data_IF_456281294422
#
_entry.id   IF_456281294422
#
_cell.length_a   1.000
_cell.length_b   1.000
_cell.length_c   1.000
_cell.angle_alpha   90.00
_cell.angle_beta   90.00
_cell.angle_gamma   90.00
#
_symmetry.space_group_name_H-M   'P 1'
#
loop_
_entity.id
_entity.type
_entity.pdbx_description
1 polymer ?
#
# COMPACT_ATOMS: atom_id res chain seq x y z
N UNK A 1 -42.48 -70.96 -18.76
CA UNK A 1 -42.50 -70.74 -17.46
C UNK A 1 -41.18 -70.34 -17.08
N UNK A 2 -41.35 -69.51 -17.18
CA UNK A 2 -39.80 -68.27 -16.85
C UNK A 2 -39.65 -67.39 -16.01
N UNK A 3 -38.89 -67.60 -14.70
CA UNK A 3 -38.99 -67.32 -13.20
C UNK A 3 -38.13 -65.84 -13.42
N UNK A 4 -38.54 -64.56 -13.45
CA UNK A 4 -38.11 -63.98 -12.87
C UNK A 4 -37.94 -63.55 -11.85
N UNK A 5 -36.54 -63.59 -11.63
CA UNK A 5 -35.49 -63.19 -10.53
C UNK A 5 -35.55 -61.54 -10.25
N UNK A 6 -36.48 -61.09 -9.88
CA UNK A 6 -36.15 -59.42 -9.33
C UNK A 6 -35.01 -59.20 -8.49
N UNK A 7 -34.09 -59.02 -9.26
CA UNK A 7 -32.42 -58.05 -8.41
C UNK A 7 -33.39 -56.52 -7.57
N UNK A 8 -33.52 -57.16 -6.45
CA UNK A 8 -33.26 -55.72 -5.66
C UNK A 8 -32.05 -54.89 -5.63
N UNK A 9 -31.92 -54.13 -6.42
CA UNK A 9 -31.08 -53.38 -6.38
C UNK A 9 -30.86 -52.49 -4.73
N UNK A 10 -29.79 -52.47 -3.68
CA UNK A 10 -30.00 -51.48 -2.65
C UNK A 10 -29.03 -50.93 -3.12
N UNK A 11 -29.48 -49.65 -3.67
CA UNK A 11 -28.52 -48.45 -3.58
C UNK A 11 -28.44 -47.99 -2.44
N UNK A 12 -27.26 -48.59 -1.58
CA UNK A 12 -26.67 -48.12 -0.63
C UNK A 12 -25.70 -46.88 -1.00
N UNK A 13 -26.59 -45.79 -0.84
CA UNK A 13 -25.58 -44.32 -1.01
C UNK A 13 -25.26 -44.31 0.86
N UNK A 14 -24.72 -44.11 1.11
CA UNK A 14 -24.60 -43.79 2.21
C UNK A 14 -25.14 -42.41 3.17
N UNK A 15 -26.17 -41.96 3.78
CA UNK A 15 -26.46 -41.03 3.38
C UNK A 15 -25.24 -39.67 3.98
N UNK A 16 -25.09 -38.64 3.26
CA UNK A 16 -23.91 -37.93 3.91
C UNK A 16 -24.07 -36.88 5.12
N UNK A 17 -23.42 -37.34 6.11
CA UNK A 17 -23.72 -35.98 6.91
C UNK A 17 -23.75 -34.83 7.19
N UNK A 18 -24.38 -34.42 6.80
CA UNK A 18 -24.85 -32.49 7.31
C UNK A 18 -23.66 -32.37 8.12
N UNK A 19 -23.29 -31.06 8.31
CA UNK A 19 -22.50 -30.40 9.54
C UNK A 19 -24.04 -29.47 10.10
N UNK A 20 -25.00 -29.94 10.26
CA UNK A 20 -26.33 -29.58 11.45
C UNK A 20 -26.47 -30.30 12.56
N UNK A 21 -26.93 -29.82 13.83
CA UNK A 21 -26.54 -30.58 14.72
C UNK A 21 -27.80 -31.26 14.69
N UNK A 22 -28.33 -31.96 13.87
CA UNK A 22 -29.20 -33.16 14.04
C UNK A 22 -28.86 -34.09 13.26
N UNK A 23 -27.67 -33.80 12.18
CA UNK A 23 -26.89 -34.33 10.94
C UNK A 23 -26.97 -36.16 11.32
N UNK A 24 -26.35 -36.03 12.63
CA UNK A 24 -26.19 -37.61 13.50
C UNK A 24 -27.56 -38.45 13.62
N UNK A 25 -28.68 -37.11 13.69
CA UNK A 25 -29.71 -38.02 14.37
C UNK A 25 -30.94 -38.32 13.11
N UNK A 26 -30.14 -37.58 12.17
CA UNK A 26 -30.68 -37.76 10.38
C UNK A 26 -30.45 -39.48 9.91
N UNK A 27 -28.73 -39.89 10.33
CA UNK A 27 -28.57 -40.77 10.28
C UNK A 27 -29.41 -42.06 10.92
N UNK A 28 -30.37 -42.11 12.16
CA UNK A 28 -30.78 -43.53 12.62
C UNK A 28 -32.06 -43.60 12.06
N UNK A 29 -32.07 -44.77 12.24
CA UNK A 29 -33.33 -45.12 11.44
C UNK A 29 -34.94 -44.51 12.23
N UNK A 30 -35.95 -44.35 11.58
CA UNK A 30 -36.85 -43.63 11.65
C UNK A 30 -37.87 -44.05 12.70
N UNK A 31 -37.74 -44.99 13.15
CA UNK A 31 -37.97 -45.97 14.70
C UNK A 31 -37.68 -45.32 15.72
N UNK A 32 -36.52 -45.54 15.72
CA UNK A 32 -35.97 -44.58 16.67
C UNK A 32 -36.00 -42.99 16.87
N UNK A 33 -36.32 -42.18 15.87
CA UNK A 33 -36.76 -40.93 16.18
C UNK A 33 -37.95 -40.65 16.45
N UNK A 34 -38.67 -41.70 16.30
CA UNK A 34 -40.20 -41.51 16.79
C UNK A 34 -40.34 -41.44 18.01
N UNK A 35 -39.27 -42.92 18.72
CA UNK A 35 -39.81 -42.93 20.30
C UNK A 35 -38.53 -42.27 21.29
N UNK A 36 -37.95 -41.48 21.05
CA UNK A 36 -37.48 -40.22 21.34
C UNK A 36 -38.48 -38.99 21.06
N UNK A 37 -38.38 -38.64 20.11
CA UNK A 37 -40.00 -37.60 19.78
C UNK A 37 -41.00 -38.03 21.07
N UNK A 38 -41.42 -39.06 21.39
CA UNK A 38 -42.29 -40.00 22.91
C UNK A 38 -41.82 -39.72 24.23
N UNK A 39 -40.34 -39.60 24.49
CA UNK A 39 -39.91 -39.38 25.73
C UNK A 39 -39.23 -37.56 25.92
N UNK A 40 -39.39 -36.97 24.92
CA UNK A 40 -38.93 -35.53 25.02
C UNK A 40 -37.68 -35.03 24.24
N UNK A 41 -37.09 -35.78 23.36
CA UNK A 41 -36.14 -35.67 22.42
C UNK A 41 -34.45 -35.67 23.31
N UNK A 42 -34.34 -36.61 24.38
CA UNK A 42 -33.05 -36.46 24.98
C UNK A 42 -32.06 -37.74 23.97
N UNK A 43 -32.30 -38.25 23.56
CA UNK A 43 -31.32 -39.03 22.25
C UNK A 43 -31.03 -37.58 21.33
N UNK A 44 -31.84 -36.90 20.51
CA UNK A 44 -31.24 -36.07 19.61
C UNK A 44 -30.33 -34.98 20.10
N UNK A 45 -31.06 -34.41 21.79
CA UNK A 45 -30.06 -33.61 22.15
C UNK A 45 -28.14 -34.04 22.50
N UNK A 46 -28.18 -35.08 23.14
CA UNK A 46 -27.10 -35.86 23.25
C UNK A 46 -26.39 -36.03 22.05
N UNK A 47 -26.91 -36.68 20.84
CA UNK A 47 -26.50 -36.56 19.46
C UNK A 47 -25.70 -35.16 18.64
N UNK A 48 -26.81 -34.21 19.73
CA UNK A 48 -26.13 -33.36 18.59
C UNK A 48 -25.02 -32.21 20.08
N UNK A 49 -24.68 -33.01 21.19
CA UNK A 49 -23.29 -32.62 21.78
C UNK A 49 -22.01 -33.24 20.99
N UNK A 50 -22.61 -34.33 20.54
CA UNK A 50 -21.60 -35.60 19.76
C UNK A 50 -21.26 -34.53 18.52
N UNK A 51 -22.45 -34.42 17.84
CA UNK A 51 -22.30 -33.86 16.28
C UNK A 51 -21.23 -32.99 16.59
N UNK A 52 -21.31 -31.71 17.35
CA UNK A 52 -20.47 -30.56 17.84
C UNK A 52 -19.24 -31.33 18.10
N UNK A 53 -18.74 -32.09 18.80
CA UNK A 53 -17.57 -32.80 18.47
C UNK A 53 -16.20 -33.57 17.63
N UNK A 54 -17.52 -34.17 17.04
CA UNK A 54 -17.19 -34.71 15.67
C UNK A 54 -17.17 -33.79 14.71
N UNK A 55 -17.83 -32.66 14.61
CA UNK A 55 -17.65 -31.61 13.62
C UNK A 55 -15.82 -31.00 14.01
N UNK A 56 -15.99 -30.85 15.73
CA UNK A 56 -14.53 -30.55 15.30
C UNK A 56 -13.10 -31.38 15.35
N UNK A 57 -13.75 -32.96 15.61
CA UNK A 57 -12.66 -33.60 14.96
C UNK A 57 -12.28 -33.89 12.89
N UNK A 58 -13.41 -34.09 12.72
CA UNK A 58 -13.51 -33.28 11.11
C UNK A 58 -13.10 -32.40 10.36
N UNK A 59 -12.93 -31.13 11.20
CA UNK A 59 -12.01 -29.53 11.25
C UNK A 59 -10.60 -29.65 11.29
N UNK A 60 -10.49 -30.50 12.52
CA UNK A 60 -9.10 -30.96 13.31
C UNK A 60 -8.63 -31.83 11.56
N UNK A 61 -9.00 -32.33 11.16
CA UNK A 61 -8.27 -33.86 9.86
C UNK A 61 -8.59 -32.59 8.78
N UNK A 62 -9.70 -32.04 8.11
CA UNK A 62 -9.69 -31.11 6.97
C UNK A 62 -8.16 -30.13 7.19
N UNK A 63 -8.09 -29.50 8.70
CA UNK A 63 -6.92 -28.92 8.87
C UNK A 63 -5.73 -29.80 8.78
N UNK A 64 -5.53 -30.71 9.06
CA UNK A 64 -4.64 -31.20 8.78
C UNK A 64 -4.44 -31.59 6.79
N UNK A 65 -4.98 -31.65 6.09
CA UNK A 65 -4.99 -31.76 4.66
C UNK A 65 -4.52 -30.75 4.13
N UNK A 66 -5.14 -29.71 4.80
CA UNK A 66 -4.55 -28.32 4.74
C UNK A 66 -2.70 -27.55 5.61
N UNK A 67 -2.97 -28.44 6.03
CA UNK A 67 -1.45 -28.37 6.91
C UNK A 67 -0.10 -28.89 5.77
N UNK A 68 -0.62 -29.22 4.83
CA UNK A 68 0.77 -30.25 4.05
C UNK A 68 1.11 -29.31 2.92
N UNK A 69 0.28 -27.97 2.46
CA UNK A 69 0.38 -27.32 1.45
C UNK A 69 0.91 -25.54 2.31
N UNK A 70 1.70 -24.96 2.18
CA UNK A 70 3.04 -23.99 2.44
C UNK A 70 1.56 -23.31 2.82
N UNK A 71 0.14 -22.64 1.32
CA UNK A 71 -0.74 -21.75 1.51
C UNK A 71 -1.84 -21.82 2.18
N UNK A 72 -1.90 -22.62 2.71
CA UNK A 72 -3.13 -23.06 3.53
C UNK A 72 -2.75 -23.90 4.70
N UNK A 73 -1.72 -24.12 5.05
CA UNK A 73 -1.39 -24.40 6.58
C UNK A 73 -1.80 -23.55 8.04
N UNK A 74 -1.90 -23.76 9.10
CA UNK A 74 -2.31 -23.50 9.90
C UNK A 74 -0.16 -22.66 10.62
N UNK A 75 -0.51 -21.61 10.84
CA UNK A 75 0.64 -20.80 11.23
C UNK A 75 1.57 -21.63 11.84
N UNK A 76 1.47 -22.32 12.82
CA UNK A 76 2.23 -23.31 13.57
C UNK A 76 2.87 -24.29 13.47
N UNK A 77 2.04 -24.80 11.36
CA UNK A 77 3.19 -25.82 10.86
C UNK A 77 4.07 -25.47 10.08
N UNK A 78 4.09 -24.35 9.81
CA UNK A 78 4.77 -23.25 8.81
C UNK A 78 6.46 -23.76 9.42
N UNK A 79 6.79 -23.43 10.34
CA UNK A 79 8.27 -24.00 10.53
C UNK A 79 8.59 -25.44 10.33
N UNK A 80 8.04 -26.72 10.76
CA UNK A 80 8.12 -27.87 10.58
C UNK A 80 8.24 -27.92 8.85
N UNK A 81 7.15 -27.53 7.97
CA UNK A 81 7.61 -27.36 6.47
C UNK A 81 8.76 -26.84 6.55
N UNK A 82 9.14 -25.73 6.90
CA UNK A 82 10.27 -25.31 6.78
C UNK A 82 11.60 -25.87 7.00
N UNK A 83 11.44 -26.44 8.25
CA UNK A 83 12.66 -27.54 7.82
C UNK A 83 13.06 -28.34 7.09
N UNK A 84 11.74 -28.66 6.81
CA UNK A 84 12.32 -29.95 5.30
C UNK A 84 12.56 -29.19 4.48
N UNK A 85 12.09 -27.95 3.92
CA UNK A 85 13.38 -27.39 2.55
C UNK A 85 14.53 -26.69 3.69
N UNK A 86 14.93 -27.19 4.96
CA UNK A 86 15.75 -26.30 5.17
C UNK A 86 15.47 -24.92 5.21
N UNK A 87 14.65 -24.07 5.30
CA UNK A 87 14.52 -22.96 6.16
C UNK A 87 15.55 -22.80 7.41
N UNK A 88 15.84 -21.39 7.79
CA UNK A 88 16.42 -20.75 8.65
C UNK A 88 16.11 -19.79 9.05
N UNK A 89 15.27 -19.53 10.73
CA UNK A 89 14.75 -18.49 10.75
C UNK A 89 15.98 -17.27 11.10
N UNK A 90 15.86 -16.01 10.28
CA UNK A 90 16.85 -15.21 10.48
C UNK A 90 16.89 -14.31 12.04
N UNK A 91 18.19 -13.98 11.74
CA UNK A 91 18.44 -13.67 12.62
C UNK A 91 18.05 -11.92 13.52
N UNK A 92 17.05 -12.32 14.93
CA UNK A 92 16.37 -10.92 15.08
C UNK A 92 14.73 -11.28 15.43
N UNK A 93 14.57 -12.41 15.03
CA UNK A 93 12.94 -12.67 14.82
C UNK A 93 12.81 -13.72 16.03
N UNK A 94 13.99 -14.52 16.81
CA UNK A 94 14.47 -14.42 18.39
C UNK A 94 14.36 -13.46 19.47
N UNK A 95 14.71 -12.03 19.02
CA UNK A 95 14.00 -10.93 19.57
C UNK A 95 12.72 -10.65 20.25
N UNK A 96 11.71 -10.84 18.66
CA UNK A 96 10.18 -10.55 18.88
C UNK A 96 9.69 -11.80 20.07
N UNK A 97 10.06 -12.91 20.20
CA UNK A 97 9.68 -13.92 20.82
C UNK A 97 10.05 -13.56 22.62
N UNK A 98 11.57 -12.54 22.91
CA UNK A 98 11.35 -11.65 24.43
C UNK A 98 10.41 -10.82 25.06
N UNK A 99 9.89 -9.96 24.06
CA UNK A 99 9.60 -8.92 24.42
C UNK A 99 8.00 -8.07 24.32
N UNK A 100 7.14 -9.31 24.60
CA UNK A 100 5.46 -9.56 24.60
C UNK A 100 4.66 -9.14 23.57
N UNK A 101 4.16 -9.83 22.81
CA UNK A 101 3.59 -9.45 22.00
C UNK A 101 2.30 -9.36 22.44
N UNK A 102 1.32 -8.24 22.98
CA UNK A 102 0.25 -8.00 23.61
C UNK A 102 -1.32 -7.97 22.59
N UNK A 103 -2.09 -8.97 23.11
CA UNK A 103 -3.04 -9.41 22.72
C UNK A 103 -3.34 -9.96 21.22
N UNK A 104 -2.23 -9.91 20.49
CA UNK A 104 -1.89 -10.62 19.07
C UNK A 104 -1.27 -11.80 19.05
N UNK A 105 -0.73 -12.35 20.19
CA UNK A 105 0.77 -13.32 20.59
C UNK A 105 1.00 -14.62 20.14
N UNK A 106 0.19 -15.09 19.15
CA UNK A 106 0.78 -16.53 19.02
C UNK A 106 0.58 -16.28 17.03
N UNK A 107 -0.31 -16.27 16.86
CA UNK A 107 -0.58 -15.70 14.84
C UNK A 107 0.53 -14.72 14.83
N UNK A 108 0.12 -13.58 15.14
CA UNK A 108 1.76 -12.83 14.54
C UNK A 108 2.78 -12.84 14.84
N UNK A 109 2.72 -14.10 16.47
CA UNK A 109 4.48 -14.42 16.19
C UNK A 109 5.04 -15.62 15.54
N UNK A 110 4.31 -16.55 15.26
CA UNK A 110 3.85 -17.70 13.87
C UNK A 110 4.32 -16.63 12.65
N UNK A 111 3.66 -15.89 12.27
CA UNK A 111 3.93 -15.39 11.58
C UNK A 111 5.38 -14.20 11.19
N UNK A 112 5.87 -14.26 11.94
CA UNK A 112 6.61 -13.23 12.52
C UNK A 112 8.10 -14.29 12.17
N UNK A 113 8.35 -15.61 13.54
CA UNK A 113 9.24 -16.35 12.92
C UNK A 113 9.44 -17.14 11.96
N UNK A 114 8.66 -17.79 10.60
CA UNK A 114 8.80 -18.38 9.48
C UNK A 114 7.38 -17.65 8.59
N UNK A 115 7.46 -16.41 8.15
CA UNK A 115 6.35 -15.59 6.88
C UNK A 115 6.42 -16.76 5.91
N UNK A 116 4.81 -17.18 5.75
CA UNK A 116 4.53 -18.06 4.65
C UNK A 116 5.22 -17.68 3.65
N UNK A 117 5.26 -16.49 3.05
CA UNK A 117 5.92 -16.25 1.56
C UNK A 117 7.38 -17.06 1.82
N UNK A 118 8.18 -16.98 2.55
CA UNK A 118 9.88 -16.85 2.77
C UNK A 118 9.86 -18.90 2.27
N UNK A 119 8.94 -18.96 4.09
CA UNK A 119 9.03 -20.42 4.00
C UNK A 119 8.60 -20.99 2.16
N UNK A 120 6.88 -20.45 1.67
CA UNK A 120 7.55 -20.87 -0.06
C UNK A 120 8.06 -20.43 -0.55
N UNK A 121 9.03 -19.62 -0.81
CA UNK A 121 9.89 -18.98 -1.35
C UNK A 121 10.98 -19.70 -1.63
N UNK A 122 11.88 -20.34 -0.33
CA UNK A 122 12.92 -21.25 0.11
C UNK A 122 13.55 -21.91 -1.08
N UNK A 123 12.79 -23.05 -1.46
CA UNK A 123 13.11 -24.17 -2.65
C UNK A 123 13.29 -22.49 -4.16
N UNK A 124 12.31 -22.18 -4.42
CA UNK A 124 12.68 -21.48 -5.46
C UNK A 124 13.95 -20.23 -5.24
N UNK A 125 14.22 -19.67 -3.94
CA UNK A 125 15.11 -18.41 -4.19
C UNK A 125 16.76 -20.01 -3.73
N UNK A 126 16.68 -21.18 -3.75
CA UNK A 126 17.63 -21.97 -3.35
C UNK A 126 18.24 -22.53 -4.95
N UNK A 127 17.32 -22.59 -5.74
CA UNK A 127 17.22 -22.51 -7.43
C UNK A 127 17.74 -21.42 -7.90
N UNK A 128 17.77 -20.47 -7.70
CA UNK A 128 18.57 -19.36 -7.83
C UNK A 128 19.32 -18.52 -7.23
N UNK A 129 20.26 -19.49 -6.58
CA UNK A 129 21.16 -18.90 -5.86
C UNK A 129 22.42 -18.08 -6.85
N UNK A 130 22.97 -16.81 -5.80
CA UNK A 130 23.95 -16.61 -7.44
C UNK A 130 23.04 -15.29 -8.37
N UNK A 131 21.92 -15.21 -8.33
CA UNK A 131 21.31 -14.27 -9.33
C UNK A 131 21.47 -13.10 -8.50
N UNK A 132 21.24 -12.23 -9.81
CA UNK A 132 21.29 -10.60 -8.84
C UNK A 132 19.90 -9.91 -8.54
N UNK A 133 19.04 -10.46 -8.92
CA UNK A 133 17.56 -10.42 -8.44
C UNK A 133 16.96 -11.30 -7.38
N UNK A 134 17.60 -12.15 -7.01
CA UNK A 134 17.13 -12.71 -5.91
C UNK A 134 17.47 -11.43 -4.41
N UNK A 135 18.38 -10.75 -4.63
CA UNK A 135 19.22 -9.91 -3.61
C UNK A 135 17.50 -8.73 -3.51
N UNK A 136 17.45 -8.52 -4.66
CA UNK A 136 16.26 -7.69 -4.63
C UNK A 136 14.83 -8.05 -3.87
N UNK A 137 14.10 -9.49 -4.73
CA UNK A 137 13.43 -10.43 -3.92
C UNK A 137 13.66 -10.35 -2.65
N UNK A 138 14.99 -10.72 -1.58
CA UNK A 138 14.83 -11.00 -0.48
C UNK A 138 14.57 -9.71 0.34
N UNK A 139 15.15 -8.54 0.28
CA UNK A 139 15.07 -7.22 0.35
C UNK A 139 12.96 -6.75 0.12
N UNK A 140 12.90 -7.32 -0.66
CA UNK A 140 11.25 -7.27 -0.65
C UNK A 140 10.58 -8.08 0.26
N UNK A 141 10.73 -9.32 0.31
CA UNK A 141 9.91 -10.27 1.18
C UNK A 141 10.24 -10.17 2.20
N UNK A 142 11.26 -9.91 2.98
CA UNK A 142 12.18 -9.93 4.07
C UNK A 142 11.54 -8.86 4.78
N UNK A 143 11.62 -7.51 4.29
CA UNK A 143 11.80 -6.29 5.08
C UNK A 143 10.89 -5.18 4.15
N UNK A 144 10.10 -6.17 3.41
CA UNK A 144 8.93 -4.78 2.33
C UNK A 144 9.39 -3.77 1.90
N UNK A 145 10.73 -3.89 1.50
CA UNK A 145 11.69 -2.73 1.02
C UNK A 145 11.62 -2.55 -0.73
N UNK A 146 11.34 -2.46 -1.66
CA UNK A 146 12.08 -2.28 -3.21
C UNK A 146 13.56 -2.17 -2.79
N UNK A 147 13.94 -3.11 -3.72
CA UNK A 147 15.51 -2.84 -3.54
C UNK A 147 15.72 -2.41 -5.07
N UNK A 148 17.79 -2.85 -5.17
CA UNK A 148 18.30 -2.65 -7.10
C UNK A 148 19.72 -3.11 -6.44
N UNK A 149 20.07 -4.39 -6.60
CA UNK A 149 21.35 -4.81 -6.93
C UNK A 149 22.03 -4.34 -8.11
N UNK A 150 23.24 -3.96 -7.94
CA UNK A 150 23.93 -3.87 -9.05
C UNK A 150 25.24 -4.42 -9.11
N UNK A 151 25.87 -5.01 -10.24
CA UNK A 151 27.29 -5.77 -10.02
C UNK A 151 28.11 -4.28 -10.23
N UNK A 152 28.51 -4.01 -9.38
CA UNK A 152 29.79 -2.76 -9.56
C UNK A 152 31.01 -3.38 -10.57
N UNK A 153 31.37 -4.04 -11.07
CA UNK A 153 32.39 -4.53 -12.15
C UNK A 153 31.75 -4.07 -13.39
N UNK A 154 30.53 -4.42 -13.48
CA UNK A 154 29.99 -3.15 -14.92
C UNK A 154 29.77 -2.08 -15.08
N UNK A 155 29.97 -1.28 -13.51
CA UNK A 155 30.50 0.13 -14.04
C UNK A 155 31.45 0.63 -13.54
N UNK A 156 32.89 -0.66 -13.52
CA UNK A 156 33.86 0.25 -13.51
C UNK A 156 34.70 0.06 -14.77
N UNK A 157 35.52 1.03 -15.29
CA UNK A 157 36.29 1.28 -16.71
C UNK A 157 37.70 0.59 -16.01
N UNK A 158 37.55 -0.41 -17.40
CA UNK A 158 38.95 -1.52 -17.55
C UNK A 158 39.83 -1.46 -18.57
N UNK A 159 41.42 -1.30 -18.91
CA UNK A 159 41.35 -1.30 -19.94
C UNK A 159 41.74 -2.94 -20.62
N UNK A 160 40.86 -3.18 -21.71
CA UNK A 160 40.66 -4.85 -21.85
C UNK A 160 42.39 -4.84 -22.81
N UNK A 161 42.57 -6.46 -22.89
CA UNK A 161 43.73 -6.75 -23.74
C UNK A 161 43.13 -7.10 -25.68
N UNK A 162 43.71 -6.41 -26.20
CA UNK A 162 43.17 -6.82 -27.33
C UNK A 162 42.66 -8.19 -27.57
N UNK A 163 43.34 -9.10 -27.51
CA UNK A 163 43.05 -10.58 -27.48
C UNK A 163 41.80 -10.83 -27.34
N UNK A 164 41.20 -10.24 -26.21
CA UNK A 164 40.16 -10.71 -25.65
C UNK A 164 39.13 -9.34 -25.63
N UNK A 165 38.99 -8.52 -26.56
CA UNK A 165 37.81 -7.33 -26.90
C UNK A 165 36.39 -7.49 -26.67
N UNK A 166 35.89 -7.59 -25.78
CA UNK A 166 34.48 -7.14 -25.55
C UNK A 166 33.76 -6.28 -25.55
N UNK A 167 33.12 -5.91 -26.59
CA UNK A 167 32.33 -4.40 -26.57
C UNK A 167 31.39 -4.25 -25.29
N UNK A 168 32.13 -3.99 -24.16
CA UNK A 168 31.28 -3.57 -23.11
C UNK A 168 31.03 -1.72 -22.52
N UNK A 169 31.34 -0.84 -23.33
CA UNK A 169 31.25 0.23 -23.41
C UNK A 169 31.73 0.98 -22.36
N UNK A 170 33.00 -0.09 -21.44
CA UNK A 170 33.60 0.59 -20.38
C UNK A 170 34.93 1.74 -20.94
N UNK A 171 35.21 1.73 -22.00
CA UNK A 171 36.23 2.51 -21.98
C UNK A 171 35.59 4.08 -23.13
N UNK A 172 34.74 4.39 -22.65
CA UNK A 172 33.97 5.29 -23.58
C UNK A 172 33.99 6.97 -22.80
N UNK A 173 34.27 7.56 -23.48
CA UNK A 173 34.25 9.25 -23.03
C UNK A 173 32.49 9.39 -22.48
N UNK A 174 32.24 9.75 -21.35
CA UNK A 174 31.16 10.29 -20.66
C UNK A 174 29.66 11.16 -22.24
N UNK A 175 28.85 10.24 -22.19
CA UNK A 175 27.97 11.17 -23.29
C UNK A 175 27.03 12.28 -22.71
N UNK A 176 27.88 13.50 -22.95
CA UNK A 176 26.84 14.60 -22.27
C UNK A 176 25.62 15.11 -23.14
N UNK A 177 24.77 14.36 -24.03
CA UNK A 177 23.72 14.61 -24.39
C UNK A 177 22.33 13.92 -23.95
N UNK A 178 22.85 12.92 -23.47
CA UNK A 178 22.07 12.02 -22.67
C UNK A 178 21.63 12.21 -21.25
N UNK A 179 20.98 13.48 -21.12
CA UNK A 179 20.51 14.22 -19.75
C UNK A 179 20.13 13.65 -18.99
N UNK A 180 19.22 11.95 -19.15
CA UNK A 180 18.83 11.27 -17.99
C UNK A 180 19.46 10.40 -17.51
N UNK A 181 20.37 9.93 -18.37
CA UNK A 181 21.13 9.21 -18.07
C UNK A 181 22.02 9.84 -16.70
N UNK A 182 22.64 11.69 -17.46
CA UNK A 182 23.27 12.07 -16.46
C UNK A 182 22.74 11.98 -15.04
N UNK A 183 21.49 12.21 -15.24
CA UNK A 183 20.63 13.06 -13.73
C UNK A 183 20.69 11.13 -12.70
N UNK A 184 20.95 10.52 -13.31
CA UNK A 184 20.96 9.24 -12.41
C UNK A 184 22.32 8.64 -12.08
N UNK A 185 23.42 10.14 -12.14
CA UNK A 185 24.64 9.41 -12.00
C UNK A 185 25.10 9.69 -10.20
N UNK A 186 25.82 8.68 -10.17
CA UNK A 186 25.67 8.42 -8.12
C UNK A 186 24.94 7.73 -7.54
N UNK A 187 23.75 7.22 -8.44
CA UNK A 187 22.79 6.69 -7.66
C UNK A 187 22.81 5.08 -8.65
N UNK A 188 21.35 4.71 -8.12
CA UNK A 188 21.54 2.73 -8.11
C UNK A 188 21.07 2.71 -9.59
N UNK A 189 20.63 3.29 -10.26
CA UNK A 189 20.39 3.62 -11.45
C UNK A 189 21.94 4.01 -12.31
N UNK A 190 23.05 4.29 -12.19
CA UNK A 190 24.21 5.11 -12.68
C UNK A 190 24.36 3.75 -13.84
N UNK A 191 24.81 4.18 -15.15
CA UNK A 191 25.47 3.65 -16.35
C UNK A 191 26.80 4.01 -16.39
N UNK A 192 27.25 4.95 -15.94
CA UNK A 192 28.63 6.02 -16.48
C UNK A 192 29.70 4.91 -16.03
N UNK A 193 30.85 4.50 -16.52
CA UNK A 193 31.84 4.22 -16.73
C UNK A 193 32.59 5.17 -15.00
N UNK A 194 33.27 4.17 -14.47
CA UNK A 194 34.02 5.03 -13.15
C UNK A 194 35.11 4.39 -13.08
N UNK A 195 36.07 5.24 -12.03
CA UNK A 195 37.72 4.58 -11.55
C UNK A 195 37.13 3.37 -10.20
N UNK A 196 38.17 2.70 -10.35
CA UNK A 196 38.37 2.07 -8.80
C UNK A 196 38.19 2.43 -7.94
N UNK A 197 37.44 2.30 -6.92
CA UNK A 197 37.71 2.81 -5.79
C UNK A 197 37.81 1.65 -4.54
N UNK A 198 38.78 1.62 -3.78
CA UNK A 198 39.23 0.91 -3.37
C UNK A 198 38.72 0.67 -1.87
N UNK A 199 38.45 2.11 -1.29
CA UNK A 199 38.12 2.16 0.25
C UNK A 199 36.59 1.57 -0.02
N UNK A 200 36.51 1.27 1.55
CA UNK A 200 35.82 0.30 2.44
C UNK A 200 34.47 1.00 1.87
N UNK A 201 33.45 -0.16 1.56
CA UNK A 201 31.96 0.67 1.66
C UNK A 201 31.45 0.58 2.87
N UNK A 202 31.62 0.14 4.12
CA UNK A 202 31.04 0.38 5.28
C UNK A 202 32.35 1.16 6.25
N UNK A 203 32.81 2.36 5.67
CA UNK A 203 34.02 3.11 6.30
C UNK A 203 32.86 4.17 6.62
N UNK A 204 32.35 4.56 7.82
CA UNK A 204 31.36 5.53 8.61
C UNK A 204 32.24 7.01 8.18
N UNK A 205 33.46 7.19 7.38
CA UNK A 205 34.08 8.42 7.57
C UNK A 205 33.94 9.10 5.71
N UNK A 206 34.32 8.29 5.22
CA UNK A 206 34.80 8.03 3.60
C UNK A 206 33.72 6.95 2.81
N UNK A 207 32.58 6.78 2.60
CA UNK A 207 32.29 5.56 1.89
C UNK A 207 32.81 5.34 0.86
N UNK A 208 33.40 4.00 0.37
CA UNK A 208 33.44 3.70 -1.28
C UNK A 208 33.11 2.77 -1.57
N UNK A 209 33.76 1.52 -1.85
CA UNK A 209 33.48 0.38 -2.66
C UNK A 209 33.19 0.22 -3.95
N UNK A 210 33.68 1.02 -4.82
CA UNK A 210 33.25 0.59 -6.10
C UNK A 210 34.25 -0.11 -7.02
N UNK A 211 34.84 -1.19 -6.41
CA UNK A 211 35.39 -2.72 -6.51
C UNK A 211 34.54 -3.52 -7.73
N UNK A 212 35.39 -3.78 -8.74
CA UNK A 212 34.74 -4.98 -9.45
C UNK A 212 34.72 -6.11 -8.92
N UNK A 213 34.89 -6.57 -7.97
CA UNK A 213 34.44 -7.53 -6.73
C UNK A 213 33.04 -7.46 -6.27
N UNK A 214 32.59 -6.07 -5.82
CA UNK A 214 31.28 -5.63 -5.39
C UNK A 214 30.60 -5.68 -5.85
N UNK A 215 29.42 -6.25 -5.43
CA UNK A 215 27.95 -6.22 -5.49
C UNK A 215 27.46 -4.85 -4.50
N UNK A 216 26.57 -4.18 -5.23
CA UNK A 216 25.62 -3.16 -4.12
C UNK A 216 24.12 -3.63 -4.02
N UNK A 217 23.42 -3.41 -3.30
CA UNK A 217 21.90 -3.27 -2.96
C UNK A 217 21.96 -1.89 -2.38
N UNK A 218 21.21 -1.46 -3.35
CA UNK A 218 20.22 -0.04 -2.51
C UNK A 218 18.95 -0.50 -2.28
N UNK A 219 18.11 0.29 -0.87
CA UNK A 219 17.27 -0.30 -0.72
C UNK A 219 16.02 1.18 -0.54
N UNK A 220 15.45 1.09 -1.05
CA UNK A 220 13.81 1.84 -0.85
C UNK A 220 13.36 2.27 0.47
N UNK A 221 13.29 2.96 1.59
CA UNK A 221 12.92 2.55 3.18
C UNK A 221 11.60 3.88 2.75
N UNK A 222 11.63 4.42 1.50
CA UNK A 222 10.05 5.60 1.66
C UNK A 222 9.49 4.28 0.19
N UNK A 223 7.99 4.92 1.08
CA UNK A 223 7.00 4.03 0.09
C UNK A 223 6.61 5.00 -0.53
N UNK A 224 5.85 4.59 -1.91
CA UNK A 224 5.03 5.59 -2.78
C UNK A 224 3.00 5.68 -2.26
N UNK A 225 3.13 7.04 -1.60
CA UNK A 225 2.16 7.00 -0.97
C UNK A 225 1.01 8.24 -1.95
N UNK A 226 -0.27 7.91 -2.76
CA UNK A 226 -0.87 8.41 -3.78
C UNK A 226 -1.96 9.68 -2.84
N UNK A 227 -2.08 10.48 -3.89
CA UNK A 227 -2.91 11.36 -3.99
C UNK A 227 -3.77 11.84 -5.14
N UNK A 228 -4.92 11.75 -4.77
CA UNK A 228 -6.35 11.89 -5.66
C UNK A 228 -6.61 12.73 -5.75
N UNK A 229 -7.12 13.32 -6.74
CA UNK A 229 -7.58 14.43 -6.48
C UNK A 229 -7.64 15.54 -5.70
N UNK A 230 -6.31 15.76 -5.09
CA UNK A 230 -6.21 16.68 -4.23
C UNK A 230 -5.88 18.19 -4.97
N UNK A 231 -6.65 18.96 -4.12
CA UNK A 231 -6.66 20.17 -4.60
C UNK A 231 -4.64 21.10 -4.46
N UNK A 232 -4.00 21.58 -5.86
CA UNK A 232 -2.94 21.90 -5.30
C UNK A 232 -2.84 23.32 -4.64
N UNK A 233 -2.13 23.76 -4.19
CA UNK A 233 -2.10 24.88 -3.12
C UNK A 233 -2.04 25.80 -3.75
N UNK A 234 -2.29 27.52 -4.19
CA UNK A 234 -2.06 28.46 -4.69
C UNK A 234 -1.30 29.21 -3.82
N UNK A 235 -0.05 29.44 -3.90
CA UNK A 235 1.49 30.23 -3.37
C UNK A 235 0.74 31.30 -3.53
N UNK A 236 1.18 31.71 -4.97
CA UNK A 236 0.68 33.54 -5.34
C UNK A 236 -0.17 33.72 -7.01
N UNK A 237 -1.06 34.19 -6.17
CA UNK A 237 -2.58 34.14 -7.94
C UNK A 237 -1.80 35.06 -8.83
N UNK A 238 -1.43 36.12 -8.20
CA UNK A 238 -0.61 37.16 -9.05
C UNK A 238 -0.01 36.53 -10.17
N UNK A 239 0.53 35.62 -9.87
CA UNK A 239 1.95 34.76 -10.54
C UNK A 239 1.49 33.31 -11.31
N UNK A 240 0.39 33.03 -10.82
CA UNK A 240 -0.24 31.53 -11.00
C UNK A 240 0.82 30.61 -10.78
N UNK A 241 1.32 30.38 -9.08
CA UNK A 241 2.43 29.74 -8.85
C UNK A 241 1.45 28.40 -7.79
N UNK A 242 1.92 27.32 -8.16
CA UNK A 242 1.06 26.30 -7.55
C UNK A 242 2.49 24.95 -6.82
N UNK A 243 1.85 24.46 -5.56
CA UNK A 243 2.38 23.31 -5.06
C UNK A 243 1.62 21.75 -5.59
N UNK A 244 2.19 20.96 -5.39
CA UNK A 244 1.46 19.80 -5.60
C UNK A 244 0.91 19.50 -4.35
N UNK A 245 1.79 19.85 -3.33
CA UNK A 245 1.20 19.94 -1.45
C UNK A 245 0.36 20.59 -1.41
N UNK A 246 -1.07 20.43 -0.97
CA UNK A 246 -1.79 21.48 -0.39
C UNK A 246 -1.26 21.63 1.05
N UNK A 247 -0.59 21.69 1.62
CA UNK A 247 -0.01 22.14 2.48
C UNK A 247 1.11 23.45 2.11
N UNK A 248 1.11 23.89 0.98
CA UNK A 248 1.89 24.76 0.39
C UNK A 248 3.40 24.68 0.62
N UNK A 249 4.03 23.35 1.13
CA UNK A 249 5.55 23.03 0.72
C UNK A 249 5.77 22.26 -0.27
N UNK A 250 7.25 22.42 -0.04
CA UNK A 250 7.78 21.68 -1.53
C UNK A 250 7.87 20.26 -1.32
N UNK A 251 7.73 19.16 -2.06
CA UNK A 251 6.94 18.01 -1.84
C UNK A 251 7.52 17.29 -3.39
N UNK A 252 8.69 16.97 -3.05
CA UNK A 252 9.42 16.05 -4.59
C UNK A 252 8.57 15.12 -5.03
N UNK A 253 8.16 14.74 -6.28
CA UNK A 253 7.41 14.07 -6.76
C UNK A 253 8.23 12.40 -7.06
N UNK A 254 7.42 11.04 -6.70
CA UNK A 254 8.08 9.91 -6.64
C UNK A 254 7.21 9.06 -7.87
N UNK A 255 8.26 7.96 -8.53
CA UNK A 255 7.57 7.16 -9.71
C UNK A 255 6.39 6.34 -8.88
N UNK A 256 5.61 6.17 -9.13
CA UNK A 256 4.83 5.29 -8.95
C UNK A 256 5.29 3.28 -9.52
N UNK A 257 5.50 2.94 -8.61
CA UNK A 257 6.19 1.37 -8.71
C UNK A 257 5.34 1.06 -10.20
N UNK A 258 5.98 0.27 -10.79
CA UNK A 258 5.20 -1.03 -11.83
C UNK A 258 5.89 -2.42 -11.23
N UNK A 259 5.00 -3.48 -11.69
CA UNK A 259 5.53 -4.57 -11.08
C UNK A 259 6.50 -4.92 -11.82
N UNK A 260 7.50 -6.14 -11.36
CA UNK A 260 8.63 -6.42 -12.21
C UNK A 260 7.91 -7.11 -13.27
N UNK A 261 7.43 -7.26 -14.65
CA UNK A 261 7.63 -8.36 -15.78
C UNK A 261 7.99 -9.74 -15.50
N UNK A 262 8.94 -10.01 -14.62
CA UNK A 262 9.55 -11.80 -14.62
C UNK A 262 10.19 -11.73 -13.23
N UNK A 263 10.35 -13.04 -13.06
CA UNK A 263 11.33 -13.22 -11.61
C UNK A 263 12.94 -12.84 -11.81
N UNK A 264 13.29 -12.59 -13.03
CA UNK A 264 14.48 -12.23 -13.26
C UNK A 264 15.15 -11.01 -14.14
N UNK A 265 14.20 -10.17 -13.68
CA UNK A 265 13.93 -9.38 -13.76
C UNK A 265 15.04 -8.14 -13.39
N UNK A 266 15.41 -7.17 -13.49
CA UNK A 266 16.77 -6.60 -12.62
C UNK A 266 15.57 -5.42 -12.38
N UNK A 267 15.23 -4.66 -10.67
CA UNK A 267 14.54 -3.21 -10.84
C UNK A 267 15.02 -2.50 -11.33
N UNK A 268 14.41 -1.73 -12.74
CA UNK A 268 14.35 -0.13 -13.14
C UNK A 268 14.05 0.75 -12.36
N UNK A 269 14.28 1.88 -12.60
CA UNK A 269 13.74 3.16 -11.98
C UNK A 269 12.35 3.05 -12.14
N UNK A 270 11.25 2.56 -13.08
CA UNK A 270 10.07 2.28 -13.07
C UNK A 270 9.50 1.26 -11.66
N UNK A 271 10.31 0.37 -11.39
CA UNK A 271 9.82 -0.66 -10.80
C UNK A 271 10.17 -0.54 -9.37
N UNK A 272 10.35 0.97 -8.69
CA UNK A 272 11.35 1.53 -7.32
C UNK A 272 10.70 2.54 -7.11
N UNK A 273 10.19 3.22 -5.69
CA UNK A 273 9.69 4.47 -5.08
C UNK A 273 10.91 5.71 -5.58
N UNK A 274 11.31 6.04 -6.62
CA UNK A 274 12.37 6.75 -7.13
C UNK A 274 12.16 8.16 -7.40
N UNK A 275 12.88 9.49 -6.67
CA UNK A 275 12.37 10.33 -6.85
C UNK A 275 12.34 10.63 -8.50
N UNK A 276 11.53 11.63 -8.93
CA UNK A 276 11.68 12.06 -10.50
C UNK A 276 12.58 13.61 -10.31
N UNK A 277 13.69 13.30 -11.25
CA UNK A 277 14.43 14.10 -11.32
C UNK A 277 13.91 14.83 -12.92
N UNK A 278 14.10 16.30 -12.82
CA UNK A 278 13.62 16.89 -13.68
C UNK A 278 14.32 16.56 -15.44
N UNK A 279 15.41 16.54 -15.81
CA UNK A 279 15.90 15.73 -16.43
C UNK A 279 15.25 14.36 -17.14
N UNK A 280 14.75 13.58 -16.00
CA UNK A 280 14.66 12.33 -16.33
C UNK A 280 12.66 12.69 -17.21
N UNK A 281 12.06 13.47 -16.00
CA UNK A 281 10.88 13.75 -16.73
C UNK A 281 11.14 14.72 -17.83
N UNK A 282 11.80 15.35 -18.22
CA UNK A 282 11.48 15.82 -19.59
C UNK A 282 11.54 14.83 -20.22
N UNK A 283 13.03 14.20 -20.57
CA UNK A 283 13.07 13.30 -21.63
C UNK A 283 11.76 11.78 -21.99
N UNK A 284 11.42 11.82 -21.01
CA UNK A 284 10.49 10.63 -20.72
C UNK A 284 9.49 10.91 -19.61
N UNK A 285 8.36 12.17 -20.39
CA UNK A 285 7.53 12.61 -19.65
C UNK A 285 6.34 11.50 -19.47
N UNK A 286 6.14 10.56 -20.75
CA UNK A 286 5.19 10.26 -21.14
C UNK A 286 5.09 8.59 -20.21
N UNK A 287 6.21 8.69 -19.44
CA UNK A 287 6.29 7.36 -18.85
C UNK A 287 5.65 8.05 -17.07
N UNK A 288 6.02 9.10 -16.76
CA UNK A 288 5.42 9.70 -15.31
C UNK A 288 4.28 10.10 -15.25
N UNK A 289 3.43 10.90 -16.42
CA UNK A 289 2.51 11.59 -16.47
C UNK A 289 1.04 10.97 -17.56
N UNK A 290 0.07 10.78 -16.68
CA UNK A 290 -1.22 10.59 -17.47
C UNK A 290 -2.05 10.15 -16.22
N UNK A 291 -3.14 9.47 -16.54
CA UNK A 291 -4.22 9.02 -15.68
C UNK A 291 -3.67 7.53 -15.10
N UNK A 292 -3.56 6.80 -13.95
CA UNK A 292 -3.05 6.38 -13.13
C UNK A 292 -1.20 6.25 -13.14
N UNK A 293 -0.93 6.89 -13.58
CA UNK A 293 0.59 6.70 -13.57
C UNK A 293 1.30 7.80 -12.35
N UNK A 294 2.60 8.46 -12.46
CA UNK A 294 2.62 9.09 -11.15
C UNK A 294 1.97 10.31 -10.61
N UNK A 295 1.99 10.91 -11.56
CA UNK A 295 1.16 12.38 -11.67
C UNK A 295 0.22 12.48 -12.87
N UNK A 296 -0.47 13.53 -12.33
CA UNK A 296 -1.49 13.82 -13.62
C UNK A 296 -2.20 15.45 -12.98
N UNK A 297 -2.29 16.52 -13.70
CA UNK A 297 -2.81 17.78 -13.44
C UNK A 297 -3.94 17.80 -13.88
N UNK A 298 -4.70 18.68 -13.37
CA UNK A 298 -6.42 18.80 -13.82
C UNK A 298 -6.80 20.30 -13.30
N UNK A 299 -7.44 21.48 -13.94
CA UNK A 299 -7.63 22.57 -14.33
C UNK A 299 -8.78 22.81 -14.57
N UNK A 300 -9.03 23.85 -13.78
CA UNK A 300 -10.92 24.12 -13.80
C UNK A 300 -12.24 23.50 -13.60
N UNK A 301 -11.70 22.31 -12.49
CA UNK A 301 -12.81 21.43 -12.03
C UNK A 301 -13.09 20.31 -13.81
N UNK A 302 -12.27 20.51 -14.42
CA UNK A 302 -12.34 19.44 -15.78
C UNK A 302 -11.80 18.03 -15.43
N UNK A 303 -12.62 16.86 -15.34
CA UNK A 303 -11.79 15.78 -15.15
C UNK A 303 -11.25 15.22 -16.51
N UNK A 304 -10.96 15.99 -17.41
CA UNK A 304 -9.66 15.44 -18.46
C UNK A 304 -8.31 16.20 -17.57
N UNK A 305 -7.20 15.24 -17.92
CA UNK A 305 -5.80 15.67 -17.65
C UNK A 305 -5.76 16.86 -18.55
N UNK A 306 -4.21 17.87 -18.27
CA UNK A 306 -4.08 18.75 -19.31
C UNK A 306 -3.17 18.09 -20.38
N UNK A 307 -2.97 18.45 -21.69
CA UNK A 307 -2.29 17.73 -22.25
C UNK A 307 -0.71 17.45 -22.02
N UNK A 308 -0.11 16.45 -22.53
CA UNK A 308 1.60 16.27 -22.58
C UNK A 308 2.24 17.53 -23.50
N UNK A 309 1.95 17.68 -24.13
CA UNK A 309 2.66 18.56 -25.07
C UNK A 309 2.47 20.09 -24.90
N UNK A 310 1.26 20.49 -23.42
CA UNK A 310 0.98 22.08 -22.56
C UNK A 310 1.99 21.47 -21.80
N UNK A 311 2.86 20.89 -21.24
CA UNK A 311 4.13 20.26 -19.99
C UNK A 311 5.34 20.59 -20.46
N UNK A 312 5.78 21.73 -19.81
CA UNK A 312 7.10 21.97 -19.79
C UNK A 312 7.75 21.82 -18.09
N UNK A 313 8.67 20.60 -18.22
CA UNK A 313 9.82 20.20 -17.20
C UNK A 313 10.50 21.78 -17.11
N UNK A 314 10.53 22.27 -16.01
CA UNK A 314 11.70 23.76 -16.15
C UNK A 314 11.87 23.27 -14.40
N UNK A 315 13.41 24.19 -13.73
CA UNK A 315 13.68 24.56 -12.20
C UNK A 315 12.63 25.71 -12.03
N UNK A 316 12.08 25.56 -10.70
CA UNK A 316 10.83 26.64 -10.18
C UNK A 316 11.33 26.89 -9.30
N UNK A 317 13.03 26.57 -8.37
CA UNK A 317 13.57 26.97 -7.43
C UNK A 317 13.35 28.59 -6.87
N UNK A 318 13.52 29.41 -8.07
CA UNK A 318 13.50 30.59 -7.41
C UNK A 318 12.34 31.05 -8.39
N UNK A 319 11.21 30.12 -8.70
CA UNK A 319 10.09 31.12 -9.22
C UNK A 319 10.37 32.16 -10.71
N UNK A 320 11.82 31.51 -11.10
CA UNK A 320 12.06 32.44 -12.65
C UNK A 320 11.87 32.44 -13.73
N UNK A 321 11.33 31.04 -13.86
CA UNK A 321 11.10 30.39 -15.05
C UNK A 321 9.35 30.96 -15.84
N UNK A 322 9.41 31.28 -16.45
CA UNK A 322 7.86 32.05 -17.23
C UNK A 322 7.11 31.22 -18.26
N UNK A 323 6.64 30.41 -18.12
CA UNK A 323 5.88 29.49 -18.56
C UNK A 323 5.44 30.65 -20.13
N UNK A 324 5.55 29.68 -21.40
CA UNK A 324 4.48 30.33 -22.49
C UNK A 324 3.59 30.57 -22.63
N UNK A 325 2.16 31.16 -23.21
CA UNK A 325 0.97 30.99 -23.63
C UNK A 325 0.51 29.68 -23.74
N UNK A 326 -0.12 28.67 -22.70
CA UNK A 326 -0.91 27.72 -23.42
C UNK A 326 0.38 26.59 -22.13
N UNK A 327 1.40 26.69 -21.89
CA UNK A 327 2.42 26.45 -20.91
C UNK A 327 2.37 25.90 -20.07
N UNK A 328 2.16 25.08 -19.28
CA UNK A 328 2.41 24.94 -17.57
C UNK A 328 3.72 24.42 -17.52
N UNK A 329 4.64 24.98 -16.75
CA UNK A 329 6.09 24.25 -16.38
C UNK A 329 5.89 23.45 -14.88
N UNK A 330 6.45 22.51 -15.05
CA UNK A 330 6.20 21.32 -13.83
C UNK A 330 7.92 20.77 -13.21
N UNK A 331 7.73 21.37 -12.01
CA UNK A 331 9.61 20.72 -11.33
C UNK A 331 9.18 19.89 -10.36
N UNK A 332 9.29 18.66 -10.55
CA UNK A 332 9.07 17.18 -10.25
C UNK A 332 9.97 17.47 -8.75
N UNK A 333 10.97 17.73 -8.70
CA UNK A 333 12.21 17.73 -7.78
C UNK A 333 11.40 18.45 -6.69
N UNK A 334 11.01 19.42 -6.53
CA UNK A 334 10.33 20.54 -5.50
C UNK A 334 8.75 20.13 -5.31
N UNK A 335 8.37 19.60 -6.61
CA UNK A 335 6.56 20.21 -6.43
C UNK A 335 5.48 21.03 -6.98
N UNK A 336 6.23 22.06 -8.06
CA UNK A 336 5.84 23.03 -7.88
C UNK A 336 5.47 23.60 -9.19
N UNK A 337 4.43 23.89 -9.56
CA UNK A 337 3.68 24.17 -10.65
C UNK A 337 3.50 25.33 -11.48
N UNK A 338 3.79 26.07 -12.33
CA UNK A 338 3.07 27.66 -12.77
C UNK A 338 2.79 27.46 -14.09
N UNK A 339 1.87 28.33 -13.94
CA UNK A 339 1.03 28.52 -14.62
C UNK A 339 1.29 29.55 -15.67
N UNK A 340 1.45 29.60 -17.63
CA UNK A 340 1.41 31.30 -18.16
C UNK A 340 0.22 32.23 -17.98
N UNK A 341 1.03 33.29 -17.93
CA UNK A 341 -0.44 34.56 -17.40
C UNK A 341 -1.54 34.63 -18.21
N UNK A 342 -1.75 33.84 -19.06
CA UNK A 342 -3.07 33.78 -19.89
C UNK A 342 -3.54 32.11 -20.18
N UNK A 343 -2.78 31.57 -19.52
CA UNK A 343 -3.76 30.12 -19.63
C UNK A 343 -4.00 30.00 -17.98
N UNK A 344 -4.14 30.51 -16.77
CA UNK A 344 -4.06 30.78 -15.17
C UNK A 344 -5.31 30.12 -15.22
N UNK A 345 -5.66 28.95 -14.27
CA UNK A 345 -6.96 28.04 -13.73
C UNK A 345 -7.98 29.30 -12.87
N UNK A 346 -9.49 29.46 -13.25
CA UNK A 346 -9.52 30.39 -12.80
C UNK A 346 -10.36 29.68 -11.63
N UNK A 347 -10.45 27.93 -11.56
CA UNK A 347 -11.45 27.39 -11.00
C UNK A 347 -10.54 26.66 -9.95
N UNK A 348 -9.48 26.42 -9.80
CA UNK A 348 -8.45 25.88 -9.14
C UNK A 348 -7.69 24.76 -10.14
N UNK A 349 -6.96 24.11 -9.70
CA UNK A 349 -6.13 22.78 -9.70
C UNK A 349 -6.44 22.02 -8.93
N UNK A 350 -6.11 20.64 -9.19
CA UNK A 350 -6.48 19.39 -9.06
C UNK A 350 -5.09 18.74 -9.50
N UNK A 351 -4.91 18.13 -8.90
CA UNK A 351 -3.72 17.06 -8.83
C UNK A 351 -3.80 15.55 -8.30
N UNK A 352 -3.27 14.58 -8.96
CA UNK A 352 -3.33 13.25 -8.40
C UNK A 352 -1.44 12.93 -8.82
N UNK A 353 -1.29 12.71 -7.38
CA UNK A 353 0.70 12.66 -7.88
C UNK A 353 0.74 11.24 -6.50
N UNK A 354 2.18 10.87 -6.83
CA UNK A 354 2.64 10.39 -5.54
C UNK A 354 3.67 10.70 -4.68
N UNK A 355 4.28 10.83 -3.30
CA UNK A 355 4.99 11.33 -2.26
C UNK A 355 5.72 9.94 -1.70
N UNK A 356 7.14 10.35 -1.29
CA UNK A 356 7.40 9.65 -0.13
C UNK A 356 7.10 9.47 0.63
N UNK A 357 6.60 8.39 1.62
CA UNK A 357 6.82 8.57 3.23
C UNK A 357 7.17 7.33 4.01
N UNK A 358 7.40 7.18 4.99
CA UNK A 358 8.35 6.18 6.02
C UNK A 358 7.19 4.98 6.23
N UNK A 359 5.76 4.98 6.59
CA UNK A 359 5.08 4.10 6.98
C UNK A 359 3.59 4.76 6.67
N UNK A 360 2.45 3.60 6.96
CA UNK A 360 0.71 4.14 6.90
C UNK A 360 0.61 4.71 8.28
N UNK A 361 1.13 5.53 8.52
CA UNK A 361 0.79 6.73 9.37
C UNK A 361 0.26 8.21 9.07
N UNK A 362 -0.48 8.73 10.30
CA UNK A 362 -0.82 10.46 9.97
C UNK A 362 -2.04 10.11 8.68
N UNK A 363 -2.14 11.10 7.85
CA UNK A 363 -3.10 11.36 7.16
C UNK A 363 -2.61 10.91 5.52
N UNK A 364 -3.28 9.51 5.01
CA UNK A 364 -2.91 9.43 3.88
C UNK A 364 -4.07 8.23 2.86
N UNK A 365 -4.07 8.45 1.54
CA UNK A 365 -4.80 7.22 1.15
C UNK A 365 -4.22 5.76 1.14
N UNK A 366 -4.28 5.14 2.51
CA UNK A 366 -4.00 3.87 2.57
C UNK A 366 -5.18 3.03 3.55
N UNK A 367 -4.79 2.00 3.53
CA UNK A 367 -5.84 1.16 4.34
C UNK A 367 -5.42 0.78 6.29
N UNK A 368 -6.97 1.32 6.89
CA UNK A 368 -6.59 1.22 8.09
C UNK A 368 -7.05 0.01 8.55
N UNK A 369 -5.90 -0.97 8.59
CA UNK A 369 -6.60 -2.21 9.25
C UNK A 369 -7.42 -2.23 10.77
N UNK A 370 -6.46 -1.03 11.80
CA UNK A 370 -6.73 -0.90 12.99
C UNK A 370 -8.55 -0.63 13.15
N UNK A 371 -9.00 -0.26 12.22
CA UNK A 371 -9.88 0.66 12.46
C UNK A 371 -10.78 -0.41 12.62
N UNK A 372 -11.88 0.37 14.33
CA UNK A 372 -12.63 -0.44 14.86
C UNK A 372 -14.32 -0.46 14.44
N UNK A 373 -14.88 -1.41 13.91
CA UNK A 373 -16.37 -1.01 13.61
C UNK A 373 -17.29 -1.07 14.71
N UNK A 374 -17.96 0.33 14.28
CA UNK A 374 -18.61 1.35 15.01
C UNK A 374 -20.01 1.04 14.74
N UNK A 375 -20.95 0.03 15.06
CA UNK A 375 -22.42 -0.25 14.28
C UNK A 375 -23.27 0.84 15.42
N UNK A 376 -22.83 1.02 16.81
CA UNK A 376 -23.63 1.30 17.75
C UNK A 376 -23.46 3.10 17.67
N UNK A 377 -22.61 3.51 16.89
CA UNK A 377 -22.47 4.96 16.73
C UNK A 377 -23.53 5.22 15.12
N UNK A 378 -24.06 6.81 15.03
CA UNK A 378 -24.47 7.19 13.77
C UNK A 378 -23.96 7.74 13.13
N UNK A 379 -23.51 7.83 11.83
CA UNK A 379 -23.28 8.10 11.02
C UNK A 379 -23.60 9.16 9.89
N UNK A 380 -22.77 10.10 9.70
CA UNK A 380 -23.05 11.58 8.92
C UNK A 380 -21.88 11.42 7.72
N UNK A 381 -22.12 11.46 6.78
CA UNK A 381 -21.37 11.27 5.56
C UNK A 381 -20.62 12.42 5.16
N UNK A 382 -19.93 13.25 4.87
CA UNK A 382 -19.40 14.43 4.35
C UNK A 382 -18.61 14.47 2.92
N UNK A 383 -19.00 15.26 1.99
CA UNK A 383 -18.50 15.41 0.78
C UNK A 383 -19.02 15.39 -0.28
N UNK A 384 -18.25 15.09 -1.61
CA UNK A 384 -19.07 15.27 -3.41
C UNK A 384 -20.03 14.39 -3.15
N UNK A 385 -21.15 14.60 -3.54
CA UNK A 385 -22.53 13.76 -3.81
C UNK A 385 -22.85 12.90 -2.82
N UNK A 386 -22.56 13.31 -1.26
CA UNK A 386 -23.09 13.00 -0.10
C UNK A 386 -23.70 13.95 0.63
N UNK A 387 -24.95 13.59 1.38
CA UNK A 387 -26.12 14.12 2.27
C UNK A 387 -25.21 15.80 2.54
N UNK A 388 -24.25 15.82 2.96
CA UNK A 388 -23.53 16.59 3.74
C UNK A 388 -22.80 17.25 3.36
N UNK A 389 -22.51 18.43 2.56
CA UNK A 389 -21.07 19.20 2.01
C UNK A 389 -20.02 19.46 2.95
N UNK A 390 -20.69 20.19 4.31
CA UNK A 390 -19.56 20.85 4.87
C UNK A 390 -19.78 20.41 6.51
N UNK A 391 -18.60 20.20 6.95
CA UNK A 391 -18.52 19.32 8.28
C UNK A 391 -19.67 19.83 9.52
N UNK A 392 -19.68 21.39 9.70
CA UNK A 392 -21.18 21.51 10.45
C UNK A 392 -21.83 21.47 10.13
N UNK A 393 -22.20 21.01 8.92
CA UNK A 393 -23.61 20.44 8.98
C UNK A 393 -24.01 19.21 9.19
N UNK A 394 -23.38 18.31 8.80
CA UNK A 394 -23.70 17.29 9.47
C UNK A 394 -23.53 17.14 11.08
N UNK A 395 -23.03 17.79 11.64
CA UNK A 395 -22.59 17.95 12.93
C UNK A 395 -24.36 18.75 13.78
N UNK A 396 -24.64 19.84 12.98
CA UNK A 396 -26.29 20.13 13.00
C UNK A 396 -27.09 19.27 13.10
N UNK A 397 -26.67 18.71 11.92
CA UNK A 397 -27.99 17.21 11.60
C UNK A 397 -27.86 16.65 13.14
N UNK A 398 -26.78 15.69 13.58
CA UNK A 398 -25.65 14.97 14.47
C UNK A 398 -26.83 15.71 15.43
N UNK A 399 -26.52 16.65 16.07
CA UNK A 399 -27.29 17.78 17.20
C UNK A 399 -29.02 17.73 17.16
N UNK A 400 -29.25 17.60 15.87
CA UNK A 400 -31.02 17.91 15.85
C UNK A 400 -31.72 16.16 16.00
N UNK A 401 -30.65 15.13 15.85
CA UNK A 401 -31.27 13.36 15.68
C UNK A 401 -30.61 13.31 16.85
N UNK A 402 -30.19 13.78 17.69
CA UNK A 402 -29.47 13.70 19.31
C UNK A 402 -31.01 14.36 20.18
N UNK A 403 -31.31 15.51 20.11
CA UNK A 403 -32.41 16.52 20.47
C UNK A 403 -33.52 16.10 20.27
N UNK A 404 -34.05 14.99 19.16
CA UNK A 404 -34.96 14.57 18.87
C UNK A 404 -34.90 13.24 19.19
N UNK A 405 -34.21 12.36 20.03
CA UNK A 405 -34.01 11.44 20.51
C UNK A 405 -33.88 10.26 19.21
N UNK A 406 -33.65 10.23 18.34
CA UNK A 406 -33.36 9.56 17.52
C UNK A 406 -31.79 8.49 17.36
N UNK A 407 -30.91 9.53 17.82
CA UNK A 407 -30.21 8.91 17.86
C UNK A 407 -28.94 9.09 18.96
N UNK A 408 -28.37 7.80 19.36
CA UNK A 408 -27.38 7.78 21.08
C UNK A 408 -26.45 9.05 20.80
N UNK A 409 -26.06 8.65 22.44
CA UNK A 409 -24.30 10.06 22.43
C UNK A 409 -23.38 10.07 21.30
N UNK A 410 -23.48 8.86 20.78
CA UNK A 410 -22.09 8.09 19.84
C UNK A 410 -22.92 8.76 18.24
N UNK A 411 -21.53 10.13 17.55
CA UNK A 411 -21.85 9.96 16.33
C UNK A 411 -20.26 10.44 15.62
N UNK A 412 -20.41 9.50 14.43
CA UNK A 412 -19.68 9.46 13.37
C UNK A 412 -20.08 10.85 12.65
N UNK A 413 -19.04 11.66 12.35
CA UNK A 413 -18.67 12.34 11.05
C UNK A 413 -18.09 11.85 10.31
N UNK A 414 -17.98 11.50 9.12
CA UNK A 414 -17.03 10.54 8.47
C UNK A 414 -16.79 11.54 6.82
N UNK A 415 -15.85 11.71 6.43
CA UNK A 415 -15.01 12.67 5.18
C UNK A 415 -14.77 11.71 4.48
N UNK A 416 -15.14 11.69 3.13
CA UNK A 416 -15.49 10.98 2.54
C UNK A 416 -14.58 11.08 1.25
N UNK A 417 -14.11 12.02 1.00
CA UNK A 417 -13.50 12.48 0.04
C UNK A 417 -11.72 13.73 0.25
N UNK A 418 -10.61 12.90 -0.14
CA UNK A 418 -9.21 14.19 0.30
C UNK A 418 -9.32 15.51 -0.68
N UNK A 419 -10.45 16.05 -0.17
CA UNK A 419 -10.12 17.93 -0.84
C UNK A 419 -9.67 18.71 0.61
N UNK A 420 -9.98 19.84 0.47
CA UNK A 420 -9.66 21.24 1.11
C UNK A 420 -10.81 21.12 2.16
N UNK A 421 -11.20 21.25 3.53
CA UNK A 421 -12.32 21.87 4.46
C UNK A 421 -11.75 22.80 4.74
N UNK A 422 -12.29 24.29 4.30
CA UNK A 422 -12.26 25.18 5.33
C UNK A 422 -13.65 25.88 5.46
N UNK A 423 -13.63 25.75 6.96
CA UNK A 423 -14.96 25.82 7.71
C UNK A 423 -14.41 26.46 9.33
N UNK A 424 -15.65 27.36 9.98
CA UNK A 424 -15.13 27.35 11.29
C UNK A 424 -16.09 25.82 12.21
N UNK A 425 -15.04 25.39 13.09
CA UNK A 425 -15.27 24.06 13.51
C UNK A 425 -15.53 24.57 14.81
N UNK A 426 -16.64 24.37 15.38
CA UNK A 426 -17.58 24.86 16.74
C UNK A 426 -18.72 23.72 17.24
N UNK A 427 -17.85 22.82 18.30
CA UNK A 427 -18.87 21.75 18.22
C UNK A 427 -19.24 22.20 20.16
N UNK A 428 -20.37 21.85 20.34
CA UNK A 428 -20.88 22.00 21.82
C UNK A 428 -21.44 20.34 22.31
N UNK A 429 -20.91 19.62 23.33
CA UNK A 429 -21.17 18.70 23.48
C UNK A 429 -21.70 18.47 24.45
N UNK A 430 -22.97 17.67 24.95
CA UNK A 430 -23.55 17.71 26.19
C UNK A 430 -22.46 16.27 27.18
N UNK A 431 -21.98 16.70 28.48
CA UNK A 431 -22.12 15.41 29.19
C UNK A 431 -22.39 14.15 28.76
N UNK A 432 -21.18 13.02 28.43
CA UNK A 432 -21.76 11.87 27.74
C UNK A 432 -21.60 11.38 26.45
N UNK A 433 -21.61 12.47 25.40
CA UNK A 433 -21.78 12.80 24.12
C UNK A 433 -20.32 12.11 23.53
N UNK A 434 -20.28 11.34 22.47
CA UNK A 434 -19.18 11.41 21.96
C UNK A 434 -18.83 11.27 20.31
N UNK A 435 -18.63 12.25 19.99
CA UNK A 435 -18.25 12.76 18.87
C UNK A 435 -17.07 12.57 17.95
N UNK A 436 -16.94 11.35 16.99
CA UNK A 436 -15.54 11.38 16.14
C UNK A 436 -15.75 12.16 14.82
N UNK A 437 -14.53 12.75 14.42
CA UNK A 437 -14.67 13.47 12.92
C UNK A 437 -13.50 12.88 12.68
N UNK A 438 -13.44 11.58 11.37
CA UNK A 438 -12.58 10.76 11.03
C UNK A 438 -12.45 11.17 9.38
N UNK A 439 -11.41 10.88 8.53
CA UNK A 439 -11.54 10.15 6.83
C UNK A 439 -11.69 8.91 6.66
N UNK A 440 -12.71 8.65 6.01
CA UNK A 440 -13.06 7.83 5.43
C UNK A 440 -12.12 6.88 4.78
N UNK A 441 -12.16 5.28 4.57
CA UNK A 441 -11.14 4.54 4.16
C UNK A 441 -10.60 5.09 2.69
N UNK A 442 -8.59 5.00 2.93
CA UNK A 442 -8.76 5.28 1.90
C UNK A 442 -8.28 7.18 1.68
N UNK A 443 -9.18 8.15 2.52
CA UNK A 443 -8.95 8.63 1.80
C UNK A 443 -8.03 9.89 3.07
N UNK A 444 -7.72 11.13 2.21
CA UNK A 444 -6.98 12.30 3.11
C UNK A 444 -7.75 13.27 2.70
N UNK A 445 -8.38 13.66 3.57
CA UNK A 445 -8.85 15.28 3.98
C UNK A 445 -8.16 16.29 4.63
N UNK A 446 -8.11 17.57 4.08
CA UNK A 446 -7.23 18.25 4.72
C UNK A 446 -7.90 19.35 5.15
N UNK A 447 -8.05 19.75 6.48
CA UNK A 447 -9.15 20.62 7.13
C UNK A 447 -8.17 21.99 7.67
N UNK A 448 -8.50 23.06 6.93
CA UNK A 448 -7.60 24.28 6.93
C UNK A 448 -8.23 24.87 8.20
N UNK A 449 -7.72 24.88 9.57
CA UNK A 449 -8.37 25.79 10.36
C UNK A 449 -7.84 27.22 10.07
N UNK A 450 -8.77 28.55 9.62
CA UNK A 450 -8.73 29.65 9.55
C UNK A 450 -9.58 30.60 10.69
N UNK A 451 -8.27 31.32 11.23
CA UNK A 451 -9.19 32.12 12.27
C UNK A 451 -9.76 33.30 11.42
N UNK A 452 -11.06 33.37 12.08
CA UNK A 452 -11.81 34.49 11.74
C UNK A 452 -11.67 35.76 11.93
N UNK A 453 -11.54 36.01 13.07
CA UNK A 453 -11.02 37.03 14.24
C UNK A 453 -9.42 37.15 14.45
N UNK A 454 -8.94 38.43 14.17
CA UNK A 454 -7.82 38.45 14.31
C UNK A 454 -7.31 38.51 15.76
N UNK A 455 -8.19 38.51 16.65
CA UNK A 455 -7.63 39.06 18.03
C UNK A 455 -8.24 37.83 18.72
N UNK A 456 -8.27 36.51 18.45
CA UNK A 456 -8.69 35.41 18.97
C UNK A 456 -8.73 34.43 18.36
N UNK A 457 -7.88 33.15 19.12
CA UNK A 457 -7.63 31.98 17.94
C UNK A 457 -9.58 31.27 18.22
N UNK A 458 -10.25 31.24 17.29
CA UNK A 458 -11.71 30.75 17.00
C UNK A 458 -11.82 29.83 15.78
N UNK A 459 -10.44 29.52 14.87
CA UNK A 459 -10.62 28.31 13.90
C UNK A 459 -11.62 26.90 14.47
N UNK A 460 -10.77 26.28 15.93
CA UNK A 460 -11.31 25.22 16.43
C UNK A 460 -12.22 25.47 18.15
N UNK A 461 -13.14 25.43 18.13
CA UNK A 461 -14.09 25.27 19.36
C UNK A 461 -14.69 24.15 19.87
N UNK A 462 -14.14 23.53 20.97
CA UNK A 462 -14.97 22.52 21.57
C UNK A 462 -15.59 22.92 22.97
N UNK A 463 -16.81 22.97 23.29
CA UNK A 463 -17.35 23.25 24.36
C UNK A 463 -18.22 21.97 25.01
#
# INVERSE_FOLDING_TARGET
>A
MAAHSADVQFDTEAPVTSREPDGLAALLPRWHLLRDAEEGEPLRALLAVIAEQLDRVRDGVEQGYEDLFVETAAPWVLPYLGDLVGYRTLPGYERVLTTGLHEGGRAALAEAVAPRADVAATVAHRRRKGTLHLLEELSEQVAGYPARAVELSRLVAHNQSVKLYRDTGRGRLLDLRDGSALALQGGPFDTTARTVDVRRANSARTQGGWTPAGVALFVWRLKAYSLTSSPAYCIDRARNLYTFSILGNDSPLVTKPVPEPSPTHIATVDNVPAFITRRLLHDRLLDYYGPGKSFVIRRDGEDKPVPPSDIVVADLSDWRYRPKRGQIAVDPELGRIAFGSRSAPRQGVWVDHHYAYGADMGGGEYERPDRVDRPDAAFYRVGPGQPYRQIMDAYRAWQHDRRAGSTGPDGIIEITHSGAYQEQLDFDLDPGDRLELRAAEGTRPVIRLLDWYSNRPDALNIR
#
